data_IF_994845752489
#
_entry.id   IF_994845752489
#
_cell.length_a   1.000
_cell.length_b   1.000
_cell.length_c   1.000
_cell.angle_alpha   90.00
_cell.angle_beta   90.00
_cell.angle_gamma   90.00
#
_symmetry.space_group_name_H-M   'P 1'
#
loop_
_entity.id
_entity.type
_entity.pdbx_description
1 polymer ?
#
# COMPACT_ATOMS: atom_id res chain seq x y z
N UNK A 1 -5.62 -5.21 -10.89
CA UNK A 1 -6.26 -4.35 -9.74
C UNK A 1 -7.28 -4.89 -9.14
N UNK A 2 -7.12 -4.96 -7.42
CA UNK A 2 -8.60 -4.46 -7.02
C UNK A 2 -9.40 -3.79 -6.27
N UNK A 3 -10.28 -2.76 -5.55
CA UNK A 3 -10.54 -2.50 -4.98
C UNK A 3 -11.54 -2.76 -3.88
N UNK A 4 -11.68 -1.85 -2.89
CA UNK A 4 -12.76 -2.12 -1.53
C UNK A 4 -14.13 -1.30 -1.81
N UNK A 5 -15.14 -1.81 -2.37
CA UNK A 5 -16.57 -1.20 -2.83
C UNK A 5 -17.43 -1.41 -1.29
N UNK A 6 -17.99 -0.34 -0.65
CA UNK A 6 -18.80 -0.05 0.04
C UNK A 6 -20.19 -0.37 -0.68
N UNK A 7 -21.04 -1.13 -0.52
CA UNK A 7 -22.30 -0.81 -1.14
C UNK A 7 -23.38 -0.61 -0.05
N UNK A 8 -24.06 0.74 -0.54
CA UNK A 8 -24.86 1.33 0.44
C UNK A 8 -26.46 0.72 0.94
N UNK A 9 -26.70 0.09 -0.10
CA UNK A 9 -27.67 -0.94 -0.02
C UNK A 9 -27.93 -1.58 1.21
N UNK A 10 -26.79 -2.81 1.42
CA UNK A 10 -26.93 -3.58 2.30
C UNK A 10 -25.64 -3.12 3.13
N UNK A 11 -25.23 -1.79 3.31
CA UNK A 11 -24.18 -1.02 4.18
C UNK A 11 -22.91 -2.56 4.55
N UNK A 12 -22.59 -3.26 3.26
CA UNK A 12 -21.61 -4.33 3.34
C UNK A 12 -20.46 -3.63 2.55
N UNK A 13 -19.15 -4.18 2.98
CA UNK A 13 -17.90 -4.11 2.05
C UNK A 13 -17.65 -4.97 1.58
N UNK A 14 -17.42 -5.28 0.23
CA UNK A 14 -16.76 -6.37 -0.72
C UNK A 14 -15.74 -5.85 -1.59
N UNK A 15 -14.58 -6.88 -1.56
CA UNK A 15 -13.74 -6.73 -2.49
C UNK A 15 -13.76 -7.10 -4.19
N UNK A 16 -14.23 -5.98 -5.21
CA UNK A 16 -14.33 -5.79 -6.32
C UNK A 16 -13.00 -5.84 -6.95
N UNK A 17 -13.12 -6.40 -8.60
CA UNK A 17 -12.05 -5.94 -9.60
C UNK A 17 -12.14 -4.37 -9.85
N UNK A 18 -11.26 -3.57 -9.90
CA UNK A 18 -11.63 -2.21 -10.37
C UNK A 18 -12.28 -1.82 -11.61
N UNK A 19 -12.26 -3.04 -12.63
CA UNK A 19 -13.13 -2.85 -14.09
C UNK A 19 -14.52 -2.86 -13.75
N UNK A 20 -14.65 -3.49 -12.56
CA UNK A 20 -16.17 -3.27 -12.23
C UNK A 20 -16.47 -2.24 -11.76
N UNK A 21 -15.91 -1.32 -11.08
CA UNK A 21 -16.59 -0.12 -10.89
C UNK A 21 -16.21 1.15 -11.91
N UNK A 22 -17.12 1.65 -12.02
CA UNK A 22 -17.59 2.61 -13.23
C UNK A 22 -18.91 3.66 -12.24
N UNK A 23 -18.85 4.70 -12.43
CA UNK A 23 -19.66 5.96 -12.40
C UNK A 23 -19.90 5.67 -10.52
N UNK A 24 -19.23 5.34 -9.79
CA UNK A 24 -20.27 5.40 -8.46
C UNK A 24 -20.77 4.48 -8.44
N UNK A 25 -20.83 3.37 -9.15
CA UNK A 25 -20.99 1.60 -9.43
C UNK A 25 -20.56 1.00 -9.59
N UNK A 26 -20.80 -0.32 -8.82
CA UNK A 26 -20.09 -1.57 -8.87
C UNK A 26 -20.99 -2.47 -9.52
N UNK A 27 -20.60 -3.30 -10.71
CA UNK A 27 -20.63 -4.40 -11.29
C UNK A 27 -20.83 -5.44 -9.67
N UNK A 28 -21.68 -5.94 -9.63
CA UNK A 28 -21.66 -7.54 -8.64
C UNK A 28 -23.00 -8.47 -9.78
N UNK A 29 -22.42 -9.86 -9.76
CA UNK A 29 -23.31 -10.67 -10.30
C UNK A 29 -24.71 -11.04 -9.78
N UNK A 30 -25.49 -11.59 -10.52
CA UNK A 30 -26.64 -11.88 -10.30
C UNK A 30 -26.72 -13.29 -9.13
N UNK A 31 -26.07 -14.40 -10.01
CA UNK A 31 -25.75 -15.55 -9.30
C UNK A 31 -24.40 -15.58 -8.45
N UNK A 32 -24.91 -15.85 -7.41
CA UNK A 32 -24.16 -16.10 -5.38
C UNK A 32 -22.48 -17.02 -6.06
N UNK A 33 -23.08 -18.23 -7.17
CA UNK A 33 -22.22 -19.18 -7.03
C UNK A 33 -21.01 -19.44 -7.77
N UNK A 34 -21.01 -18.10 -8.80
CA UNK A 34 -19.99 -17.75 -9.67
C UNK A 34 -19.04 -16.52 -9.06
N UNK A 35 -19.25 -16.11 -7.89
CA UNK A 35 -18.89 -14.55 -7.27
C UNK A 35 -17.30 -14.94 -7.48
N UNK A 36 -16.73 -15.75 -6.83
CA UNK A 36 -15.18 -15.90 -6.49
C UNK A 36 -14.45 -16.10 -7.98
N UNK A 37 -15.59 -17.23 -8.77
CA UNK A 37 -14.46 -17.14 -10.46
C UNK A 37 -14.95 -16.27 -10.94
N UNK A 38 -15.75 -14.91 -10.87
CA UNK A 38 -15.50 -13.80 -11.73
C UNK A 38 -14.94 -13.13 -10.72
N UNK A 39 -14.54 -12.63 -9.86
CA UNK A 39 -13.62 -11.89 -8.99
C UNK A 39 -12.64 -12.34 -9.12
N UNK A 40 -11.52 -13.67 -9.33
CA UNK A 40 -10.62 -14.15 -9.40
C UNK A 40 -9.93 -13.57 -11.33
N UNK A 41 -10.71 -14.21 -11.75
CA UNK A 41 -10.97 -13.89 -13.75
C UNK A 41 -10.88 -12.65 -13.88
N UNK A 42 -11.63 -11.85 -12.57
CA UNK A 42 -11.32 -10.06 -13.51
C UNK A 42 -12.31 -9.75 -14.46
N UNK A 43 -13.55 -10.84 -14.56
CA UNK A 43 -14.19 -11.06 -15.84
C UNK A 43 -14.57 -9.65 -16.12
N UNK A 44 -15.21 -9.34 -17.47
CA UNK A 44 -15.61 -8.15 -17.64
C UNK A 44 -17.12 -8.00 -17.41
N UNK A 45 -17.97 -7.04 -16.96
CA UNK A 45 -19.25 -7.33 -16.90
C UNK A 45 -20.13 -7.45 -17.78
N UNK A 46 -21.18 -8.16 -17.78
CA UNK A 46 -22.04 -8.32 -18.54
C UNK A 46 -23.28 -8.03 -18.24
N UNK A 47 -24.35 -7.20 -18.99
CA UNK A 47 -25.59 -6.52 -18.77
C UNK A 47 -26.69 -7.56 -18.02
N UNK A 48 -26.06 -9.05 -18.87
CA UNK A 48 -27.13 -10.27 -18.09
C UNK A 48 -26.54 -10.66 -17.19
N UNK A 49 -25.83 -10.62 -16.66
CA UNK A 49 -25.19 -11.76 -15.35
C UNK A 49 -24.75 -10.79 -14.48
N UNK A 50 -24.72 -9.34 -14.45
CA UNK A 50 -24.11 -8.63 -13.61
C UNK A 50 -25.10 -7.13 -13.85
N UNK A 51 -25.51 -7.14 -12.22
CA UNK A 51 -26.33 -5.83 -11.49
C UNK A 51 -25.19 -4.38 -11.09
N UNK A 52 -25.43 -3.59 -11.75
CA UNK A 52 -24.92 -2.44 -11.06
C UNK A 52 -25.49 -1.85 -9.49
N UNK A 53 -24.58 -2.06 -8.84
CA UNK A 53 -25.61 -1.05 -7.48
C UNK A 53 -24.45 -0.63 -7.08
N UNK A 54 -24.90 0.87 -6.61
CA UNK A 54 -24.14 2.42 -6.22
C UNK A 54 -23.14 1.99 -5.26
N UNK A 55 -22.45 2.17 -5.05
CA UNK A 55 -21.21 2.05 -4.29
C UNK A 55 -19.91 3.03 -4.07
N UNK A 56 -19.27 2.86 -3.22
CA UNK A 56 -18.03 3.74 -2.67
C UNK A 56 -17.02 2.91 -2.64
N UNK A 57 -15.91 3.46 -3.74
CA UNK A 57 -14.50 3.40 -3.08
C UNK A 57 -14.00 3.36 -2.37
N UNK A 58 -13.88 2.34 -1.52
CA UNK A 58 -12.81 2.79 -0.15
C UNK A 58 -11.19 2.50 -0.49
N UNK A 59 -10.23 3.70 -0.34
CA UNK A 59 -8.87 3.46 -0.12
C UNK A 59 -8.46 3.66 -1.61
N UNK A 60 -7.32 2.56 -1.55
CA UNK A 60 -6.33 2.91 -2.79
C UNK A 60 -6.38 1.51 -3.66
N UNK A 61 -6.12 1.10 -5.04
CA UNK A 61 -6.20 0.02 -5.42
C UNK A 61 -5.36 -1.13 -5.58
N UNK A 62 -5.49 -2.16 -4.60
CA UNK A 62 -4.38 -3.14 -4.19
C UNK A 62 -4.24 -4.43 -5.59
N UNK A 63 -3.06 -4.88 -5.60
CA UNK A 63 -2.68 -5.78 -6.94
C UNK A 63 -3.28 -6.87 -6.72
N UNK A 64 -3.62 -7.56 -5.38
CA UNK A 64 -3.75 -8.72 -5.06
C UNK A 64 -5.11 -8.77 -4.60
N UNK A 65 -5.91 -9.99 -4.43
CA UNK A 65 -7.16 -10.05 -3.92
C UNK A 65 -7.27 -10.63 -2.27
N UNK A 66 -6.30 -11.06 -2.09
CA UNK A 66 -5.68 -11.31 -0.66
C UNK A 66 -5.24 -10.43 0.09
N UNK A 67 -4.42 -9.28 -0.54
CA UNK A 67 -3.68 -8.34 0.35
C UNK A 67 -5.22 -7.11 0.42
N UNK A 68 -6.28 -7.12 -0.26
CA UNK A 68 -7.53 -6.14 -0.44
C UNK A 68 -8.40 -6.70 0.49
N UNK A 69 -8.39 -8.11 0.57
CA UNK A 69 -9.80 -8.46 1.67
C UNK A 69 -8.44 -8.69 3.17
N UNK A 70 -7.34 -8.76 3.07
CA UNK A 70 -6.59 -8.42 4.58
C UNK A 70 -7.16 -7.34 5.45
N UNK A 71 -6.77 -6.05 4.15
CA UNK A 71 -7.47 -4.83 4.66
C UNK A 71 -8.91 -4.61 4.45
N UNK A 72 -9.64 -5.37 4.02
CA UNK A 72 -11.03 -5.24 4.25
C UNK A 72 -10.95 -5.80 5.30
N UNK A 73 -11.10 -7.07 6.03
CA UNK A 73 -11.31 -7.56 7.35
C UNK A 73 -10.73 -6.65 8.38
N UNK A 74 -10.04 -5.61 7.84
CA UNK A 74 -9.33 -4.45 9.01
C UNK A 74 -10.46 -3.25 9.08
N UNK A 75 -10.68 -3.23 7.99
CA UNK A 75 -11.96 -1.85 7.70
C UNK A 75 -13.03 -2.43 8.37
N UNK A 76 -13.49 -3.61 8.38
CA UNK A 76 -14.86 -4.11 8.64
C UNK A 76 -15.14 -4.05 10.17
N UNK A 77 -13.74 -4.31 10.91
CA UNK A 77 -13.90 -4.15 11.94
C UNK A 77 -13.55 -2.87 12.54
N UNK A 78 -12.88 -1.80 12.00
CA UNK A 78 -12.89 -0.20 12.44
C UNK A 78 -13.52 0.60 11.13
N UNK A 79 -14.95 0.70 11.79
CA UNK A 79 -16.06 1.35 11.05
C UNK A 79 -15.76 2.44 11.04
N UNK A 80 -15.52 3.33 11.75
CA UNK A 80 -14.74 5.06 11.88
C UNK A 80 -13.36 5.28 12.07
N UNK A 81 -12.34 4.42 10.65
CA UNK A 81 -11.06 4.66 10.33
C UNK A 81 -11.16 6.01 9.14
N UNK A 82 -11.37 7.00 9.54
CA UNK A 82 -11.18 8.73 8.67
C UNK A 82 -9.64 8.12 8.03
N UNK A 83 -9.83 8.90 6.58
CA UNK A 83 -9.61 8.89 5.68
C UNK A 83 -7.81 9.24 5.56
N UNK A 84 -7.38 7.99 5.56
CA UNK A 84 -5.35 8.45 5.44
C UNK A 84 -4.60 7.69 4.80
N UNK A 85 -4.73 7.57 3.62
CA UNK A 85 -3.76 6.83 2.29
C UNK A 85 -3.50 8.09 1.42
N UNK A 86 -2.91 8.77 1.84
CA UNK A 86 -2.24 9.85 1.26
C UNK A 86 -0.50 9.34 1.55
N UNK A 87 -0.60 8.59 0.11
CA UNK A 87 1.09 8.66 -0.14
C UNK A 87 1.78 8.06 -1.91
N UNK A 88 1.56 8.96 -2.65
CA UNK A 88 2.41 8.90 -3.53
C UNK A 88 3.04 7.64 -4.19
N UNK A 89 2.11 7.69 -5.46
CA UNK A 89 2.88 6.90 -6.51
C UNK A 89 4.00 7.92 -7.33
N UNK A 90 4.82 7.76 -7.50
CA UNK A 90 6.19 7.93 -8.45
C UNK A 90 6.35 9.18 -8.99
N UNK A 91 7.17 9.77 -8.48
CA UNK A 91 8.35 10.78 -8.78
C UNK A 91 9.44 10.27 -9.24
N UNK A 92 10.05 9.47 -10.57
CA UNK A 92 11.17 8.15 -10.61
C UNK A 92 12.20 9.88 -10.20
N UNK A 93 12.73 10.15 -10.00
CA UNK A 93 14.12 10.42 -9.53
C UNK A 93 15.21 10.16 -10.27
N UNK A 94 15.63 9.77 -11.55
CA UNK A 94 16.47 9.14 -11.98
C UNK A 94 17.70 9.59 -11.41
N UNK A 95 18.41 9.29 -10.28
CA UNK A 95 19.93 9.87 -10.20
C UNK A 95 20.96 8.97 -10.59
N UNK A 96 21.58 9.82 -12.05
CA UNK A 96 22.40 9.00 -12.58
C UNK A 96 23.80 9.27 -11.76
N UNK A 97 24.28 7.69 -11.75
CA UNK A 97 25.22 7.20 -11.07
C UNK A 97 26.28 6.34 -12.31
N UNK A 98 27.41 6.89 -12.55
CA UNK A 98 28.12 6.55 -13.72
C UNK A 98 28.94 5.00 -12.78
N UNK A 99 28.41 4.40 -13.76
CA UNK A 99 29.13 2.72 -13.29
C UNK A 99 30.91 2.88 -14.15
N UNK A 100 32.16 2.95 -13.59
CA UNK A 100 33.24 2.51 -13.38
C UNK A 100 33.07 0.91 -13.11
N UNK A 101 34.11 -0.38 -13.92
CA UNK A 101 33.55 -1.40 -14.21
C UNK A 101 34.41 -2.04 -13.46
N UNK A 102 33.94 -3.33 -13.59
CA UNK A 102 35.09 -4.82 -12.60
C UNK A 102 35.40 -5.11 -11.91
N UNK A 103 34.87 -6.38 -11.33
CA UNK A 103 35.19 -7.23 -10.83
C UNK A 103 35.08 -8.39 -9.78
N UNK A 104 34.31 -9.68 -9.60
CA UNK A 104 34.73 -10.56 -8.79
C UNK A 104 35.07 -10.89 -7.06
N UNK A 105 33.97 -10.80 -6.34
CA UNK A 105 33.83 -11.95 -5.07
C UNK A 105 35.15 -12.92 -4.72
N UNK A 106 35.37 -13.24 -3.65
CA UNK A 106 35.33 -12.80 -1.85
C UNK A 106 36.85 -12.89 -1.27
N UNK A 107 36.97 -12.28 -0.19
CA UNK A 107 37.82 -12.79 0.80
C UNK A 107 37.81 -12.10 2.31
N UNK A 108 37.39 -13.28 3.07
CA UNK A 108 37.50 -13.33 4.63
C UNK A 108 38.69 -12.68 5.29
N UNK A 109 39.16 -11.36 6.04
CA UNK A 109 40.16 -11.44 7.48
C UNK A 109 39.77 -10.82 8.25
N UNK A 110 39.63 -11.27 9.58
CA UNK A 110 39.77 -10.82 10.62
C UNK A 110 40.25 -9.07 11.13
N UNK A 111 39.74 -9.00 12.43
CA UNK A 111 40.43 -8.61 13.88
C UNK A 111 40.96 -6.78 13.64
N UNK A 112 39.87 -6.27 14.59
CA UNK A 112 40.71 -5.86 15.75
C UNK A 112 40.07 -4.50 16.37
N UNK A 113 39.47 -4.96 17.90
CA UNK A 113 38.93 -4.01 19.21
C UNK A 113 39.79 -2.66 18.77
N UNK A 114 38.72 -1.78 18.88
CA UNK A 114 39.22 0.01 18.93
C UNK A 114 38.39 0.35 20.40
N UNK A 115 39.33 0.14 21.66
CA UNK A 115 38.38 1.16 22.46
C UNK A 115 39.31 2.51 22.63
N UNK A 116 38.48 3.61 22.41
CA UNK A 116 38.67 4.84 23.16
C UNK A 116 39.56 6.34 22.15
N UNK A 117 39.29 7.19 22.56
CA UNK A 117 40.01 7.99 22.58
C UNK A 117 38.93 9.55 21.81
N UNK A 118 38.94 10.41 21.63
CA UNK A 118 38.10 11.36 23.17
C UNK A 118 37.80 12.37 23.05
N UNK A 119 37.05 12.66 23.88
CA UNK A 119 35.92 13.78 23.99
C UNK A 119 36.71 15.85 23.77
N UNK A 120 36.52 16.65 23.08
CA UNK A 120 36.79 17.63 23.06
C UNK A 120 36.67 18.49 24.67
N UNK A 121 37.58 19.59 25.05
CA UNK A 121 37.31 19.71 26.78
C UNK A 121 36.34 20.96 26.41
N UNK A 122 36.14 21.49 27.75
CA UNK A 122 34.75 22.05 28.41
C UNK A 122 35.65 23.61 28.23
N UNK A 123 34.65 24.91 27.65
CA UNK A 123 35.40 25.88 27.64
C UNK A 123 34.70 26.59 29.00
N UNK A 124 35.81 27.00 29.94
CA UNK A 124 35.95 27.76 30.73
C UNK A 124 35.40 29.32 30.69
N UNK A 125 34.63 29.80 30.76
CA UNK A 125 34.56 31.74 31.00
C UNK A 125 34.78 31.78 32.24
N UNK A 126 35.99 32.19 33.05
CA UNK A 126 36.06 32.79 34.08
C UNK A 126 35.56 34.44 34.35
N UNK A 127 35.26 34.52 35.15
CA UNK A 127 34.38 36.06 35.56
C UNK A 127 35.38 36.51 36.21
N UNK A 128 35.53 38.28 36.00
CA UNK A 128 35.67 38.99 36.60
C UNK A 128 34.99 40.41 36.83
N UNK A 129 34.79 40.86 37.69
CA UNK A 129 33.79 42.19 38.39
C UNK A 129 34.71 43.16 38.68
N UNK A 130 34.21 44.46 37.55
CA UNK A 130 34.52 45.54 38.74
C UNK A 130 33.34 46.63 38.67
#
# INVERSE_FOLDING_TARGET
>A
MYIIAHFYKEDSVEVVPSTWFKNNESAWPIKSSNIKKFVTRRTIPNKFDFNFYPARQLGHKFASYEEAKSKLSTAEFNSDLSTADDERHTRQIRANKRACSNSSSPEIVKSSRNRGLKSPPPVFCMTISY
#
